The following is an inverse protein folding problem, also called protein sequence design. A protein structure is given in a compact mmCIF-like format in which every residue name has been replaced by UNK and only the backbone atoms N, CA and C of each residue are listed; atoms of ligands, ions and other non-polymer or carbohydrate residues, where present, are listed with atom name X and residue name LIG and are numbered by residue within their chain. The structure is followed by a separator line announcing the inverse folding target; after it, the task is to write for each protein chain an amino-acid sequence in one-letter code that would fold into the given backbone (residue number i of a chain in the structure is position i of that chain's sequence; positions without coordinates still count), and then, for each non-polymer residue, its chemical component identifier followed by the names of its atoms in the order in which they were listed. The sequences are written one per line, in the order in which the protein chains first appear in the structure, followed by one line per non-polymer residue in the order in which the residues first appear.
data_IF_337715794840
#
_entry.id   IF_337715794840
#
_cell.length_a   1.000
_cell.length_b   1.000
_cell.length_c   1.000
_cell.angle_alpha   90.00
_cell.angle_beta   90.00
_cell.angle_gamma   90.00
#
_symmetry.space_group_name_H-M   'P 1'
#
loop_
_entity.id
_entity.type
_entity.pdbx_description
1 polymer ?
#
# COMPACT_ATOMS: atom_id res chain seq x y z
N UNK A 1 29.95 22.38 27.47
CA UNK A 1 29.70 22.73 25.53
C UNK A 1 30.17 21.22 25.25
N UNK A 2 29.15 20.26 25.44
CA UNK A 2 29.66 18.91 24.11
C UNK A 2 28.91 18.95 22.83
N UNK A 3 29.62 19.57 21.71
CA UNK A 3 29.30 19.61 20.89
C UNK A 3 29.25 18.30 19.40
N UNK A 4 28.23 18.14 18.96
CA UNK A 4 28.37 16.63 18.11
C UNK A 4 29.93 16.44 17.74
N UNK A 5 30.19 15.09 18.76
CA UNK A 5 31.66 14.73 17.95
C UNK A 5 31.83 14.51 16.32
N UNK A 6 33.13 14.42 15.41
CA UNK A 6 33.25 14.28 14.55
C UNK A 6 32.87 12.76 13.90
N UNK A 7 33.01 11.76 14.96
CA UNK A 7 32.55 10.40 14.84
C UNK A 7 30.64 10.31 14.89
N UNK A 8 30.42 11.24 15.57
CA UNK A 8 29.04 11.27 15.07
C UNK A 8 27.87 11.75 14.26
N UNK A 9 28.49 12.76 13.79
CA UNK A 9 28.40 13.07 12.49
C UNK A 9 28.56 12.36 11.07
N UNK A 10 29.68 11.43 11.39
CA UNK A 10 30.25 10.34 10.05
C UNK A 10 28.98 9.38 10.32
N UNK A 11 29.12 8.83 11.62
CA UNK A 11 27.74 8.28 11.62
C UNK A 11 26.58 8.36 11.34
N UNK A 12 25.97 9.76 11.62
CA UNK A 12 24.91 10.05 10.93
C UNK A 12 24.47 10.25 9.98
N UNK A 13 25.92 10.78 8.89
CA UNK A 13 26.10 10.97 7.47
C UNK A 13 25.97 9.78 7.14
N UNK A 14 26.59 8.27 7.45
CA UNK A 14 26.62 7.24 6.98
C UNK A 14 25.28 6.49 7.22
N UNK A 15 24.57 6.44 8.10
CA UNK A 15 23.04 6.04 8.37
C UNK A 15 21.98 6.55 7.36
N UNK A 16 22.28 7.81 7.55
CA UNK A 16 21.40 8.63 6.20
C UNK A 16 21.27 8.02 4.91
N UNK A 17 22.80 8.11 4.68
CA UNK A 17 23.18 7.31 3.09
C UNK A 17 22.49 6.03 2.68
N UNK A 18 23.04 5.17 4.07
CA UNK A 18 22.21 3.66 4.09
C UNK A 18 20.65 3.76 3.73
N UNK A 19 19.96 4.40 4.57
CA UNK A 19 18.44 4.71 4.59
C UNK A 19 18.15 5.59 2.94
N UNK A 20 19.12 6.62 2.56
CA UNK A 20 18.44 6.89 1.14
C UNK A 20 18.36 5.91 0.28
N UNK A 21 19.81 4.80 0.51
CA UNK A 21 19.95 3.86 -0.74
C UNK A 21 18.86 3.08 -0.30
N UNK A 22 18.40 2.43 1.12
CA UNK A 22 17.45 1.31 0.94
C UNK A 22 16.27 1.74 0.35
N UNK A 23 15.71 3.23 0.70
CA UNK A 23 14.54 3.52 0.23
C UNK A 23 14.19 3.69 -1.19
N UNK A 24 15.23 4.17 -2.02
CA UNK A 24 15.72 4.33 -3.70
C UNK A 24 15.30 2.69 -4.41
N UNK A 25 16.19 1.37 -3.40
CA UNK A 25 16.38 0.72 -3.36
C UNK A 25 14.67 0.00 -3.47
N UNK A 26 13.64 0.08 -2.83
CA UNK A 26 12.39 -0.49 -1.92
C UNK A 26 10.99 0.74 -3.43
N UNK A 27 11.67 1.77 -3.67
CA UNK A 27 10.92 2.58 -4.80
C UNK A 27 11.49 1.70 -6.51
N UNK A 28 12.07 1.39 -6.66
CA UNK A 28 12.70 0.84 -7.65
C UNK A 28 12.36 -0.79 -7.48
N UNK A 29 11.97 -1.55 -6.59
CA UNK A 29 11.02 -2.78 -6.32
C UNK A 29 9.27 -2.45 -6.72
N UNK A 30 8.85 -1.46 -5.88
CA UNK A 30 7.80 -1.17 -6.81
C UNK A 30 7.98 -1.02 -7.81
N UNK A 31 8.51 -0.32 -8.69
CA UNK A 31 8.79 -0.20 -10.57
C UNK A 31 8.84 -1.31 -11.22
N UNK A 32 9.76 -2.00 -10.29
CA UNK A 32 9.55 -3.70 -10.76
C UNK A 32 8.27 -4.61 -11.21
N UNK A 33 7.56 -4.42 -9.80
CA UNK A 33 6.44 -4.99 -9.71
C UNK A 33 5.36 -4.46 -10.79
N UNK A 34 5.56 -3.39 -10.93
CA UNK A 34 4.40 -2.00 -11.76
C UNK A 34 4.80 -3.10 -12.97
N UNK A 35 5.68 -2.81 -13.42
CA UNK A 35 6.52 -3.74 -14.79
C UNK A 35 6.20 -5.21 -15.18
N UNK A 36 6.08 -6.24 -13.65
CA UNK A 36 6.03 -7.39 -14.06
C UNK A 36 4.21 -7.37 -13.43
N UNK A 37 3.27 -6.98 -13.50
CA UNK A 37 1.62 -6.40 -13.69
C UNK A 37 1.60 -6.48 -15.38
N UNK A 38 2.17 -4.95 -15.44
CA UNK A 38 1.51 -5.23 -17.17
C UNK A 38 2.22 -5.95 -17.80
N UNK A 39 3.08 -6.76 -17.74
CA UNK A 39 3.52 -7.49 -18.39
C UNK A 39 2.63 -9.22 -18.32
N UNK A 40 2.05 -9.51 -17.31
CA UNK A 40 1.17 -10.37 -16.64
C UNK A 40 -0.26 -10.09 -17.42
N UNK A 41 -0.39 -8.73 -17.50
CA UNK A 41 -1.65 -8.07 -18.25
C UNK A 41 -1.26 -8.71 -19.68
N UNK A 42 -0.55 -7.99 -20.42
CA UNK A 42 -0.17 -7.87 -21.61
C UNK A 42 -0.33 -9.76 -22.08
N UNK A 43 0.70 -10.85 -21.46
CA UNK A 43 0.39 -12.02 -21.42
C UNK A 43 -0.91 -12.66 -21.50
N UNK A 44 -1.35 -12.10 -20.78
CA UNK A 44 -3.09 -13.07 -20.45
C UNK A 44 -4.02 -12.38 -21.44
N UNK A 45 -3.80 -11.50 -21.71
CA UNK A 45 -4.61 -10.44 -23.15
C UNK A 45 -4.30 -11.04 -24.55
N UNK A 46 -3.08 -11.50 -24.76
CA UNK A 46 -2.42 -12.36 -25.80
C UNK A 46 -2.98 -13.60 -25.58
N UNK A 47 -3.16 -14.21 -24.63
CA UNK A 47 -3.53 -15.75 -24.32
C UNK A 47 -5.26 -15.75 -24.64
N UNK A 48 -5.85 -14.89 -24.22
CA UNK A 48 -7.39 -14.74 -24.69
C UNK A 48 -7.72 -14.47 -25.55
N UNK A 49 -6.92 -13.44 -26.55
CA UNK A 49 -7.23 -13.18 -27.70
C UNK A 49 -7.13 -14.26 -28.73
N UNK A 50 -5.94 -15.27 -28.26
CA UNK A 50 -5.49 -16.34 -28.97
C UNK A 50 -7.37 -17.28 -28.79
N UNK A 51 -7.67 -17.48 -27.90
CA UNK A 51 -8.76 -18.38 -27.26
C UNK A 51 -9.87 -17.79 -28.09
N UNK A 52 -10.30 -16.30 -28.11
CA UNK A 52 -11.30 -16.10 -28.62
C UNK A 52 -11.76 -15.79 -30.42
N UNK A 53 -10.34 -16.20 -30.74
CA UNK A 53 -10.14 -16.45 -32.24
C UNK A 53 -10.78 -17.62 -32.40
N UNK A 54 -10.39 -18.57 -31.83
CA UNK A 54 -10.43 -20.13 -31.89
C UNK A 54 -11.92 -19.98 -31.71
N UNK A 55 -12.50 -19.74 -30.54
CA UNK A 55 -14.10 -19.73 -30.08
C UNK A 55 -15.10 -18.96 -31.34
N UNK A 56 -14.51 -17.99 -31.86
CA UNK A 56 -15.14 -17.21 -33.32
C UNK A 56 -15.22 -18.33 -34.06
N UNK A 57 -13.86 -18.82 -34.74
CA UNK A 57 -13.69 -19.72 -35.56
C UNK A 57 -14.87 -20.96 -35.36
N UNK A 58 -14.93 -21.46 -34.16
CA UNK A 58 -15.75 -22.42 -34.16
C UNK A 58 -17.11 -22.21 -33.61
N UNK A 59 -17.95 -20.84 -34.02
CA UNK A 59 -19.38 -20.16 -33.94
C UNK A 59 -20.13 -21.21 -35.14
N UNK A 60 -21.17 -21.80 -34.62
CA UNK A 60 -21.83 -22.70 -35.77
C UNK A 60 -23.16 -22.00 -36.29
N UNK A 61 -23.35 -21.25 -35.39
CA UNK A 61 -25.01 -20.41 -35.52
C UNK A 61 -24.68 -18.58 -35.12
N UNK A 62 -25.51 -18.36 -34.80
CA UNK A 62 -26.26 -17.13 -34.51
C UNK A 62 -26.17 -16.95 -32.78
N UNK A 63 -27.00 -18.03 -32.56
CA UNK A 63 -26.74 -18.01 -31.01
C UNK A 63 -25.64 -17.95 -30.18
N UNK A 64 -24.83 -19.09 -30.76
CA UNK A 64 -23.38 -19.17 -30.13
C UNK A 64 -22.53 -18.29 -30.32
N UNK A 65 -23.23 -16.79 -31.41
CA UNK A 65 -21.90 -15.68 -31.99
C UNK A 65 -22.41 -14.66 -30.91
N UNK A 66 -24.33 -14.93 -30.50
CA UNK A 66 -24.15 -13.45 -29.31
C UNK A 66 -24.21 -14.47 -27.71
N UNK A 67 -23.89 -15.37 -27.74
CA UNK A 67 -23.26 -16.48 -26.31
C UNK A 67 -21.70 -15.49 -26.09
N UNK A 68 -21.34 -16.00 -27.39
CA UNK A 68 -19.31 -15.11 -27.63
C UNK A 68 -19.37 -14.21 -26.81
N UNK A 69 -20.28 -12.93 -27.63
CA UNK A 69 -20.30 -11.70 -27.86
C UNK A 69 -20.32 -11.45 -26.23
N UNK A 70 -21.02 -12.16 -25.24
CA UNK A 70 -21.61 -11.90 -23.72
C UNK A 70 -20.42 -12.56 -23.48
N UNK A 71 -19.77 -13.43 -23.50
CA UNK A 71 -18.77 -13.80 -23.09
C UNK A 71 -17.45 -13.26 -22.80
N UNK A 72 -17.02 -12.29 -23.86
CA UNK A 72 -16.39 -11.40 -24.01
C UNK A 72 -16.17 -9.96 -23.51
N UNK A 73 -17.15 -9.49 -22.84
CA UNK A 73 -17.47 -8.53 -22.13
C UNK A 73 -17.47 -8.43 -20.41
N UNK A 74 -17.87 -9.23 -20.19
CA UNK A 74 -17.73 -9.70 -18.48
C UNK A 74 -16.54 -9.59 -17.59
N UNK A 75 -15.29 -10.23 -17.99
CA UNK A 75 -13.40 -10.44 -18.23
C UNK A 75 -13.23 -8.68 -18.00
N UNK A 76 -13.85 -8.17 -18.89
CA UNK A 76 -12.88 -6.70 -18.57
C UNK A 76 -12.82 -5.93 -17.53
N UNK A 77 -14.49 -6.20 -16.80
CA UNK A 77 -14.44 -5.56 -15.27
C UNK A 77 -13.73 -5.81 -14.31
N UNK A 78 -13.91 -7.15 -14.60
CA UNK A 78 -13.02 -7.88 -13.53
C UNK A 78 -11.78 -7.83 -13.66
N UNK A 79 -11.17 -7.82 -14.49
CA UNK A 79 -9.92 -7.34 -15.20
C UNK A 79 -9.24 -5.63 -14.73
N UNK A 80 -9.90 -5.03 -14.89
CA UNK A 80 -9.55 -3.11 -14.70
C UNK A 80 -9.83 -3.25 -13.44
N UNK A 81 -10.84 -4.02 -12.36
CA UNK A 81 -10.47 -4.25 -11.06
C UNK A 81 -10.09 -5.26 -9.94
N UNK A 82 -9.38 -5.91 -10.58
CA UNK A 82 -8.14 -6.59 -10.31
C UNK A 82 -6.45 -6.13 -10.76
N UNK A 83 -6.76 -5.51 -11.65
CA UNK A 83 -5.18 -4.56 -11.82
C UNK A 83 -5.39 -2.98 -11.12
N UNK A 84 -6.43 -2.71 -10.63
CA UNK A 84 -6.61 -1.71 -9.81
C UNK A 84 -6.29 -1.54 -8.34
N UNK A 85 -6.67 -3.09 -7.99
CA UNK A 85 -6.44 -3.75 -6.69
C UNK A 85 -4.89 -4.05 -6.40
N UNK A 86 -4.28 -4.79 -7.43
CA UNK A 86 -2.77 -4.95 -7.63
C UNK A 86 -2.21 -3.44 -7.75
N UNK A 87 -2.67 -2.40 -8.17
CA UNK A 87 -1.86 -1.32 -8.25
C UNK A 87 -2.11 -1.09 -6.80
N UNK A 88 -3.28 -0.73 -6.03
CA UNK A 88 -3.06 -0.25 -4.65
C UNK A 88 -1.84 -1.07 -3.59
N UNK A 89 -2.17 -2.13 -3.57
CA UNK A 89 -1.30 -3.21 -3.26
C UNK A 89 0.13 -2.90 -3.32
N UNK A 90 0.86 -2.59 -4.35
CA UNK A 90 2.22 -2.22 -5.03
C UNK A 90 2.21 -0.83 -4.29
N UNK A 91 1.63 0.04 -4.58
CA UNK A 91 1.42 1.33 -3.59
C UNK A 91 2.18 1.67 -2.48
N UNK A 92 0.66 0.76 -1.72
CA UNK A 92 0.54 0.68 -0.46
C UNK A 92 1.58 0.15 0.43
N UNK A 93 2.13 -1.19 -0.27
CA UNK A 93 3.08 -1.49 0.15
C UNK A 93 4.71 -1.16 0.34
N UNK A 94 4.87 0.17 -0.79
CA UNK A 94 5.81 0.23 -0.85
C UNK A 94 5.97 2.03 -0.14
N UNK A 95 4.66 2.59 0.25
CA UNK A 95 4.39 3.04 1.70
C UNK A 95 4.41 3.02 2.98
N UNK A 96 4.70 1.48 3.08
CA UNK A 96 4.68 1.07 4.33
C UNK A 96 6.18 0.97 4.65
N UNK A 97 6.88 0.61 3.24
CA UNK A 97 8.35 0.47 4.07
C UNK A 97 8.71 1.83 3.86
N UNK A 98 8.35 3.20 3.50
CA UNK A 98 9.12 4.39 3.81
C UNK A 98 8.47 4.48 5.20
N UNK A 99 7.74 4.36 5.75
CA UNK A 99 6.86 4.85 7.13
C UNK A 99 7.67 3.79 7.85
N UNK A 100 7.82 2.74 7.77
CA UNK A 100 8.99 1.99 9.34
C UNK A 100 10.20 2.58 9.19
N UNK A 101 10.86 3.07 7.80
CA UNK A 101 12.10 3.59 8.12
C UNK A 101 12.11 5.47 8.66
N UNK A 102 10.70 6.02 8.63
CA UNK A 102 10.10 6.86 9.51
C UNK A 102 10.25 6.68 10.47
N UNK A 103 9.64 5.97 11.12
CA UNK A 103 9.43 5.00 12.85
C UNK A 103 11.16 4.77 13.00
N UNK A 104 11.75 4.19 12.17
CA UNK A 104 12.95 3.81 13.36
C UNK A 104 13.71 4.58 13.01
N UNK A 105 13.81 5.87 12.93
CA UNK A 105 14.17 7.15 13.01
C UNK A 105 13.86 8.15 14.00
N UNK A 106 12.33 8.00 14.24
CA UNK A 106 11.93 8.95 15.14
C UNK A 106 12.32 7.81 16.34
N UNK A 107 12.14 6.74 16.53
CA UNK A 107 12.73 5.31 17.99
C UNK A 107 14.02 5.62 17.81
N UNK A 108 14.95 6.00 16.65
CA UNK A 108 16.34 6.45 17.16
C UNK A 108 16.62 7.51 17.85
N UNK A 109 15.99 8.92 17.53
CA UNK A 109 16.36 9.96 17.86
C UNK A 109 15.76 10.49 19.74
N UNK A 110 14.50 9.65 19.75
CA UNK A 110 13.37 9.24 21.19
C UNK A 110 14.47 8.81 21.98
N UNK A 111 15.57 7.49 21.38
CA UNK A 111 16.42 7.06 22.47
C UNK A 111 17.76 8.11 22.84
N UNK A 112 18.10 8.55 21.65
CA UNK A 112 18.84 9.86 22.13
C UNK A 112 18.52 10.81 22.76
N UNK A 113 17.41 11.03 22.80
CA UNK A 113 16.73 12.18 23.68
C UNK A 113 16.84 12.28 25.43
N UNK A 114 16.74 10.60 25.20
CA UNK A 114 16.36 10.12 26.53
C UNK A 114 17.30 9.43 27.13
N UNK A 115 18.96 9.19 26.61
CA UNK A 115 20.38 9.26 27.02
C UNK A 115 20.73 10.45 27.58
N UNK A 116 20.40 11.63 26.60
CA UNK A 116 21.04 13.11 26.85
C UNK A 116 20.30 13.79 28.25
N UNK A 117 18.65 13.00 28.55
CA UNK A 117 17.96 13.76 29.37
C UNK A 117 18.51 13.09 31.05
N UNK A 118 18.66 11.76 30.67
CA UNK A 118 19.65 10.96 31.76
C UNK A 118 20.65 11.05 32.27
N UNK A 119 21.53 11.35 31.06
CA UNK A 119 22.98 11.96 31.20
C UNK A 119 23.02 13.45 32.29
N UNK A 120 22.03 14.31 31.72
CA UNK A 120 21.96 15.39 32.54
C UNK A 120 21.59 15.48 33.94
N UNK A 121 20.60 14.06 33.97
CA UNK A 121 19.76 13.96 35.52
C UNK A 121 20.72 13.77 36.20
N UNK A 122 21.80 12.51 35.77
CA UNK A 122 23.02 12.09 36.66
C UNK A 122 24.29 13.19 36.75
N UNK A 123 24.31 14.18 36.17
CA UNK A 123 24.97 14.92 36.16
C UNK A 123 24.82 16.99 37.02
N UNK A 124 23.21 16.68 37.08
CA UNK A 124 22.43 17.37 37.30
C UNK A 124 23.29 18.17 38.94
N UNK A 125 23.23 19.49 39.34
CA UNK A 125 23.59 20.49 40.75
C UNK A 125 22.23 19.87 41.72
N UNK A 126 22.67 20.02 42.79
CA UNK A 126 21.38 19.68 43.61
C UNK A 126 20.38 20.66 43.79
N UNK A 127 19.38 20.50 43.79
CA UNK A 127 18.28 20.88 44.01
C UNK A 127 17.88 21.15 42.03
N UNK A 128 18.00 20.65 41.44
CA UNK A 128 17.75 20.28 39.58
C UNK A 128 16.43 19.23 39.56
N UNK A 129 16.36 18.57 40.76
CA UNK A 129 15.14 17.68 40.44
C UNK A 129 13.61 17.52 39.98
N UNK A 130 13.46 18.52 40.27
CA UNK A 130 11.94 19.23 39.51
C UNK A 130 12.13 19.68 38.25
N UNK A 131 13.12 19.92 37.45
CA UNK A 131 13.18 20.51 36.24
C UNK A 131 13.45 19.54 35.31
N UNK A 132 14.58 18.06 35.99
CA UNK A 132 14.59 16.76 35.45
C UNK A 132 13.51 16.05 35.33
N UNK A 133 12.91 16.26 36.44
CA UNK A 133 11.52 15.55 36.52
C UNK A 133 10.44 16.12 35.64
N UNK A 134 10.42 17.62 35.45
CA UNK A 134 9.39 17.82 34.28
C UNK A 134 10.21 17.54 32.70
N UNK A 135 10.99 17.75 32.51
CA UNK A 135 11.73 17.04 31.78
C UNK A 135 10.93 15.55 30.59
N UNK A 136 11.56 14.88 32.15
CA UNK A 136 11.14 13.52 30.87
C UNK A 136 9.65 13.65 31.77
N UNK A 137 8.72 13.84 32.39
CA UNK A 137 7.27 14.28 32.05
C UNK A 137 6.79 14.62 30.77
N UNK A 138 7.44 15.71 30.31
CA UNK A 138 7.38 16.07 28.76
C UNK A 138 7.64 15.20 27.67
N UNK A 139 8.70 14.49 27.89
CA UNK A 139 9.04 13.47 26.90
C UNK A 139 8.69 12.42 26.55
N UNK A 140 7.63 12.14 28.15
CA UNK A 140 6.61 11.13 27.98
C UNK A 140 5.59 10.94 27.51
N UNK A 141 4.75 12.49 27.91
CA UNK A 141 3.74 12.99 26.96
C UNK A 141 4.07 13.33 25.31
N UNK A 142 5.10 13.67 25.28
CA UNK A 142 5.38 13.50 23.44
C UNK A 142 5.41 12.08 22.60
N UNK A 143 6.06 11.48 23.33
CA UNK A 143 5.76 9.67 22.78
C UNK A 143 4.67 9.17 23.41
N UNK A 144 3.99 9.53 24.18
CA UNK A 144 2.70 8.99 24.08
C UNK A 144 1.28 9.74 23.06
N UNK A 145 1.47 11.29 22.88
CA UNK A 145 1.32 11.83 21.65
C UNK A 145 1.29 11.22 20.35
N UNK A 146 2.87 11.13 20.14
CA UNK A 146 3.62 10.44 18.63
C UNK A 146 2.65 8.82 18.78
N UNK A 147 2.62 7.90 19.65
CA UNK A 147 2.05 6.67 19.33
C UNK A 147 0.62 6.87 19.13
N UNK A 148 -0.18 7.81 19.93
CA UNK A 148 -1.50 7.82 19.85
C UNK A 148 -1.82 8.33 18.30
N UNK A 149 -0.64 9.68 17.48
CA UNK A 149 -1.05 9.66 16.09
C UNK A 149 -0.92 8.57 15.09
N UNK A 150 0.27 7.84 15.49
CA UNK A 150 0.85 6.66 14.89
C UNK A 150 -0.27 5.76 14.56
N UNK A 151 -1.08 5.40 15.78
CA UNK A 151 -1.94 4.68 15.72
C UNK A 151 -3.32 5.20 14.86
N UNK A 152 -3.65 6.36 15.29
CA UNK A 152 -5.00 7.08 14.36
C UNK A 152 -4.28 6.86 12.76
N UNK A 153 -3.15 7.21 12.65
CA UNK A 153 -3.22 7.05 11.36
C UNK A 153 -2.94 5.52 10.38
N UNK A 154 -2.58 4.29 11.18
CA UNK A 154 -2.65 3.29 10.91
C UNK A 154 -3.96 2.83 10.90
N UNK A 155 -5.03 3.48 11.78
CA UNK A 155 -6.31 3.59 11.90
C UNK A 155 -6.93 3.48 10.38
N UNK A 156 -7.00 4.57 10.12
CA UNK A 156 -7.01 5.98 9.07
C UNK A 156 -6.58 4.89 7.82
N UNK A 157 -5.35 4.17 8.00
CA UNK A 157 -5.20 3.18 6.72
C UNK A 157 -5.64 2.42 6.61
N UNK A 158 -5.97 1.67 7.59
CA UNK A 158 -6.87 0.36 7.73
C UNK A 158 -8.36 0.64 7.00
N UNK A 159 -8.95 1.40 7.36
CA UNK A 159 -10.39 1.93 7.14
C UNK A 159 -10.35 2.36 5.58
N UNK A 160 -9.33 3.11 4.84
CA UNK A 160 -9.56 3.15 3.55
C UNK A 160 -8.84 1.80 3.06
N UNK A 161 -7.94 1.05 3.76
CA UNK A 161 -8.49 -0.78 2.85
C UNK A 161 -9.50 -1.03 2.72
N UNK A 162 -9.75 -1.07 3.78
CA UNK A 162 -11.36 -1.93 4.03
C UNK A 162 -12.67 -1.18 3.43
N UNK A 163 -12.48 0.23 2.99
CA UNK A 163 -13.79 0.80 1.93
C UNK A 163 -13.12 0.66 0.65
N UNK A 164 -11.64 0.21 0.18
CA UNK A 164 -11.80 0.14 -0.91
C UNK A 164 -12.06 -0.94 -1.19
N UNK A 165 -11.80 -2.22 -0.48
CA UNK A 165 -11.87 -3.69 -0.62
C UNK A 165 -13.34 -3.74 -1.37
N UNK A 166 -14.43 -2.99 0.12
CA UNK A 166 -15.96 -2.74 0.07
C UNK A 166 -16.61 -2.04 -1.88
N UNK A 167 -15.71 -1.58 -1.84
CA UNK A 167 -16.38 -0.48 -3.34
C UNK A 167 -15.78 -1.36 -4.56
N UNK A 168 -14.71 -1.81 -4.22
CA UNK A 168 -14.59 -3.11 -5.07
C UNK A 168 -15.17 -4.13 -5.51
N UNK A 169 -15.69 -4.45 -3.89
CA UNK A 169 -16.36 -5.76 -4.11
C UNK A 169 -17.82 -5.35 -4.37
N UNK A 170 -18.41 -4.41 -4.67
CA UNK A 170 -20.05 -3.66 -4.83
C UNK A 170 -19.69 -3.87 -6.30
N UNK A 171 -18.74 -2.98 -6.92
CA UNK A 171 -18.09 -2.71 -8.09
C UNK A 171 -18.14 -4.41 -9.21
N UNK A 172 -17.22 -5.26 -8.45
CA UNK A 172 -17.24 -6.34 -8.78
C UNK A 172 -18.84 -7.01 -9.05
N UNK A 173 -19.62 -6.93 -7.71
CA UNK A 173 -21.49 -7.11 -8.12
C UNK A 173 -22.18 -6.78 -9.13
N UNK A 174 -22.06 -5.47 -9.37
CA UNK A 174 -22.30 -4.59 -10.23
C UNK A 174 -21.92 -5.19 -11.87
N UNK A 175 -20.63 -5.87 -11.97
CA UNK A 175 -20.73 -6.21 -12.96
C UNK A 175 -20.92 -7.64 -12.71
N UNK A 176 -21.20 -8.33 -12.35
CA UNK A 176 -21.45 -9.84 -12.69
C UNK A 176 -23.03 -9.77 -12.44
N UNK A 177 -23.94 -8.71 -12.34
CA UNK A 177 -25.02 -8.52 -12.17
C UNK A 177 -25.43 -8.01 -13.69
N UNK A 178 -24.79 -7.44 -14.10
CA UNK A 178 -24.80 -6.72 -15.66
C UNK A 178 -24.84 -7.68 -16.73
N UNK A 179 -23.47 -8.42 -16.32
CA UNK A 179 -23.52 -9.60 -17.31
C UNK A 179 -24.48 -10.99 -17.23
N UNK A 180 -24.98 -11.30 -15.77
CA UNK A 180 -26.29 -11.85 -15.40
C UNK A 180 -27.91 -11.40 -16.68
N UNK A 181 -27.86 -10.46 -16.03
CA UNK A 181 -28.78 -9.79 -16.59
C UNK A 181 -28.63 -9.59 -18.66
N UNK A 182 -27.55 -9.34 -19.13
CA UNK A 182 -27.30 -9.61 -20.38
C UNK A 182 -27.78 -11.28 -20.48
N UNK A 183 -27.27 -11.96 -20.22
CA UNK A 183 -27.55 -13.47 -20.12
C UNK A 183 -29.22 -13.70 -20.29
N UNK A 184 -30.09 -12.92 -19.24
CA UNK A 184 -31.00 -13.44 -19.05
C UNK A 184 -32.71 -12.34 -20.07
N UNK A 185 -31.99 -11.23 -20.43
CA UNK A 185 -32.72 -10.59 -21.95
C UNK A 185 -32.53 -11.97 -23.04
N UNK A 186 -31.36 -12.89 -23.42
CA UNK A 186 -31.23 -13.76 -24.46
C UNK A 186 -32.28 -14.79 -24.05
N UNK A 187 -32.81 -15.01 -23.14
CA UNK A 187 -33.42 -16.43 -22.67
C UNK A 187 -34.82 -15.55 -22.94
N UNK A 188 -35.38 -14.45 -23.25
CA UNK A 188 -36.67 -14.23 -23.31
C UNK A 188 -37.23 -13.50 -24.52
N UNK A 189 -36.05 -13.34 -25.55
CA UNK A 189 -36.45 -13.57 -26.94
C UNK A 189 -36.62 -14.31 -28.07
N UNK A 190 -37.01 -15.86 -27.44
CA UNK A 190 -37.40 -17.00 -27.95
C UNK A 190 -38.71 -17.07 -29.00
N UNK A 191 -38.79 -16.47 -30.15
CA UNK A 191 -40.67 -16.70 -31.04
C UNK A 191 -40.64 -18.07 -30.84
N UNK A 192 -41.63 -18.17 -30.49
CA UNK A 192 -42.69 -19.55 -30.85
C UNK A 192 -42.64 -20.07 -31.78
#
# INVERSE_FOLDING_TARGET
MSFLTPEQIAAAQKANIENLFGLTSKAFEGVEKLIELNLQVVKSTLAESQENVQRALSVKDAQELLALQASLTQPIAEKVLSYGRHLYEIASATQAEFAKVAEAQYEEQNRKVQALVDNVAKNAPAGSETAVAALKSAINAANTTYETVQKAAKQAVEIAETNFNAAAAVATKAASNAAAASRRSTTTNKPA
#
